data_IF_696526168226
#
_entry.id   IF_696526168226
#
_cell.length_a   1.000
_cell.length_b   1.000
_cell.length_c   1.000
_cell.angle_alpha   90.00
_cell.angle_beta   90.00
_cell.angle_gamma   90.00
#
_symmetry.space_group_name_H-M   'P 1'
#
loop_
_entity.id
_entity.type
_entity.pdbx_description
1 polymer ?
#
# COMPACT_ATOMS: atom_id res chain seq x y z
N UNK A 1 -15.81 7.77 4.96
CA UNK A 1 -14.51 8.53 4.64
C UNK A 1 -13.38 7.21 4.76
N UNK A 2 -12.52 7.73 3.32
CA UNK A 2 -11.88 5.98 3.29
C UNK A 2 -10.33 6.29 3.78
N UNK A 3 -10.01 5.13 4.55
CA UNK A 3 -8.87 4.75 5.31
C UNK A 3 -8.23 3.77 4.39
N UNK A 4 -6.69 3.95 3.67
CA UNK A 4 -6.10 3.28 3.71
C UNK A 4 -4.77 3.28 4.55
N UNK A 5 -4.97 1.50 5.02
CA UNK A 5 -4.24 1.25 5.69
C UNK A 5 -2.80 0.41 5.71
N UNK A 6 -1.64 0.76 5.75
CA UNK A 6 -0.67 -0.32 5.52
C UNK A 6 0.29 -1.28 6.85
N UNK A 7 0.04 -2.26 6.60
CA UNK A 7 0.36 -3.23 7.73
C UNK A 7 1.62 -4.37 7.45
N UNK A 8 2.17 -4.99 8.48
CA UNK A 8 3.32 -5.92 8.06
C UNK A 8 2.36 -7.72 8.60
N UNK A 9 2.26 -8.50 7.71
CA UNK A 9 1.75 -10.05 8.10
C UNK A 9 2.16 -10.47 9.32
N UNK A 10 3.52 -10.28 9.18
CA UNK A 10 4.12 -10.74 10.40
C UNK A 10 3.42 -10.40 12.19
N UNK A 11 2.68 -9.59 11.67
CA UNK A 11 2.09 -8.34 12.95
C UNK A 11 0.58 -8.51 13.06
N UNK A 12 0.02 -9.39 12.36
CA UNK A 12 -0.96 -9.55 12.06
C UNK A 12 -2.42 -8.86 10.84
N UNK A 13 -3.11 -9.37 10.67
CA UNK A 13 -4.08 -8.96 9.71
C UNK A 13 -4.84 -7.91 10.58
N UNK A 14 -5.15 -6.84 9.50
CA UNK A 14 -6.37 -6.25 10.47
C UNK A 14 -7.32 -5.93 10.33
N UNK A 15 -8.45 -5.84 10.87
CA UNK A 15 -10.20 -6.18 10.92
C UNK A 15 -10.52 -4.92 10.15
N UNK A 16 -10.83 -4.99 8.48
CA UNK A 16 -11.19 -4.23 7.83
C UNK A 16 -12.24 -4.96 6.77
N UNK A 17 -12.45 -4.24 5.70
CA UNK A 17 -13.07 -4.04 4.65
C UNK A 17 -12.32 -5.52 3.76
N UNK A 18 -11.56 -4.82 3.30
CA UNK A 18 -10.80 -5.94 2.27
C UNK A 18 -8.86 -5.20 2.32
N UNK A 19 -8.84 -6.40 2.49
CA UNK A 19 -6.79 -7.13 2.61
C UNK A 19 -6.27 -7.19 1.17
N UNK A 20 -5.33 -6.42 1.09
CA UNK A 20 -4.81 -6.78 -0.62
C UNK A 20 -3.35 -7.17 -0.18
N UNK A 21 -2.84 -7.79 -0.59
CA UNK A 21 -1.43 -8.73 -0.13
C UNK A 21 -0.76 -8.30 -1.48
N UNK A 22 0.13 -7.64 -1.01
CA UNK A 22 1.76 -6.75 -2.04
C UNK A 22 3.40 -7.60 -1.48
N UNK A 23 2.29 -9.01 -0.90
CA UNK A 23 3.86 -9.70 -1.11
C UNK A 23 4.34 -10.01 -2.34
N UNK A 24 3.32 -10.64 -3.21
CA UNK A 24 3.53 -10.53 -5.31
C UNK A 24 4.38 -9.34 -5.63
N UNK A 25 4.54 -8.35 -4.82
CA UNK A 25 5.39 -7.29 -5.61
C UNK A 25 6.91 -7.18 -5.26
N UNK A 26 7.37 -7.62 -6.35
CA UNK A 26 9.47 -7.49 -6.26
C UNK A 26 9.66 -7.05 -4.83
N UNK A 27 10.41 -7.63 -4.09
CA UNK A 27 11.45 -7.26 -2.79
C UNK A 27 12.40 -5.99 -2.67
N UNK A 28 11.90 -4.76 -2.33
CA UNK A 28 12.60 -3.76 -2.15
C UNK A 28 14.19 -3.83 -1.65
N UNK A 29 13.05 -4.81 -0.61
CA UNK A 29 15.01 -5.17 0.58
C UNK A 29 15.91 -5.96 0.06
N UNK A 30 15.57 -6.53 -1.10
CA UNK A 30 16.97 -7.31 -1.75
C UNK A 30 17.85 -6.32 -2.70
N UNK A 31 17.16 -5.17 -2.99
CA UNK A 31 18.09 -3.85 -3.49
C UNK A 31 19.13 -3.03 -2.27
N UNK A 32 20.20 -3.26 -2.41
CA UNK A 32 21.08 -2.85 -1.12
C UNK A 32 20.72 -1.33 -1.26
N UNK A 33 20.61 -0.51 -1.88
CA UNK A 33 19.86 1.47 -1.93
C UNK A 33 18.60 1.13 -1.39
N UNK A 34 17.58 0.60 -1.29
CA UNK A 34 16.40 0.41 -1.12
C UNK A 34 16.04 -0.21 0.09
N UNK A 35 16.99 -0.80 0.44
CA UNK A 35 16.79 -1.71 1.71
C UNK A 35 16.51 -0.75 3.40
N UNK A 36 17.20 0.51 3.97
CA UNK A 36 16.64 1.22 4.54
C UNK A 36 15.74 2.84 4.68
N UNK A 37 15.50 2.77 2.74
CA UNK A 37 14.28 3.16 2.45
C UNK A 37 13.08 2.48 3.00
N UNK A 38 12.11 3.73 3.13
CA UNK A 38 10.49 3.05 3.43
C UNK A 38 9.04 3.30 1.71
N UNK A 39 8.35 2.65 2.14
CA UNK A 39 7.31 3.06 1.17
C UNK A 39 7.12 4.39 0.77
N UNK A 40 7.74 5.34 1.97
CA UNK A 40 7.39 6.70 1.40
C UNK A 40 8.34 7.29 0.79
N UNK A 41 9.51 7.03 0.25
CA UNK A 41 10.50 7.11 -0.51
C UNK A 41 10.56 7.00 -1.89
N UNK A 42 10.56 8.06 -2.56
CA UNK A 42 10.32 8.18 -3.88
C UNK A 42 10.80 6.90 -5.16
N UNK A 43 12.46 7.16 -4.07
CA UNK A 43 13.34 5.41 -4.88
C UNK A 43 12.57 4.10 -4.78
N UNK A 44 11.57 3.82 -3.74
CA UNK A 44 10.88 2.40 -3.39
C UNK A 44 9.49 2.55 -4.00
N UNK A 45 9.22 3.61 -4.19
CA UNK A 45 7.85 4.02 -4.97
C UNK A 45 7.91 3.66 -6.01
N UNK A 46 8.70 4.44 -7.00
CA UNK A 46 9.21 4.08 -8.27
C UNK A 46 9.52 2.43 -8.42
N UNK A 47 10.35 1.68 -7.79
CA UNK A 47 10.72 0.27 -7.78
C UNK A 47 9.32 -0.35 -7.64
N UNK A 48 8.08 -0.02 -6.97
CA UNK A 48 7.02 -1.14 -6.62
C UNK A 48 6.43 -0.60 -7.97
N UNK A 49 5.92 0.39 -8.50
CA UNK A 49 5.38 1.04 -9.32
C UNK A 49 5.53 0.12 -10.57
N UNK A 50 7.24 -0.09 -11.29
CA UNK A 50 7.43 -1.11 -11.95
C UNK A 50 7.00 -2.62 -12.26
N UNK A 51 6.42 -3.29 -11.53
CA UNK A 51 5.55 -4.49 -10.58
C UNK A 51 3.85 -4.64 -11.42
N UNK A 52 3.50 -5.04 -12.36
CA UNK A 52 2.22 -5.36 -13.04
C UNK A 52 1.14 -5.66 -11.62
N UNK A 53 2.00 -6.60 -10.84
CA UNK A 53 1.09 -7.05 -9.33
C UNK A 53 1.04 -5.49 -8.96
N UNK A 54 1.57 -4.37 -8.68
CA UNK A 54 0.85 -3.49 -7.96
C UNK A 54 -0.12 -2.30 -8.88
N UNK A 55 -0.09 -2.59 -10.37
CA UNK A 55 -1.65 -2.00 -11.02
C UNK A 55 -2.60 -3.32 -10.88
N UNK A 56 -2.35 -4.42 -10.93
CA UNK A 56 -3.32 -5.27 -10.46
C UNK A 56 -4.40 -5.07 -9.01
N UNK A 57 -3.08 -4.63 -8.18
CA UNK A 57 -3.88 -4.34 -6.62
C UNK A 57 -4.21 -3.22 -6.72
N UNK A 58 -3.88 -2.04 -7.46
CA UNK A 58 -4.54 -0.75 -7.10
C UNK A 58 -5.80 -0.52 -8.04
N UNK A 59 -5.67 -1.27 -9.12
CA UNK A 59 -7.13 -1.51 -10.08
C UNK A 59 -8.18 -1.90 -8.83
N UNK A 60 -7.90 -3.53 -7.94
CA UNK A 60 -8.89 -4.05 -7.48
C UNK A 60 -9.19 -3.30 -6.09
N UNK A 61 -8.55 -2.07 -5.52
CA UNK A 61 -8.60 -1.79 -4.66
C UNK A 61 -9.42 -0.33 -4.71
N UNK A 62 -9.64 0.72 -6.13
CA UNK A 62 -10.35 1.83 -6.66
C UNK A 62 -11.59 0.79 -6.79
N UNK A 63 -11.43 -0.42 -7.43
CA UNK A 63 -12.76 -1.16 -7.67
C UNK A 63 -13.81 -1.35 -6.21
N UNK A 64 -13.11 -1.71 -5.53
CA UNK A 64 -13.48 -1.68 -3.81
C UNK A 64 -14.07 -0.94 -3.44
N UNK A 65 -13.46 0.18 -3.68
CA UNK A 65 -13.82 2.12 -3.09
C UNK A 65 -14.96 2.19 -4.01
N UNK A 66 -15.15 1.84 -4.95
CA UNK A 66 -16.18 2.09 -6.29
C UNK A 66 -17.22 1.41 -5.50
N UNK A 67 -17.28 0.17 -5.29
CA UNK A 67 -18.14 -0.43 -4.40
C UNK A 67 -18.77 -0.47 -3.63
N UNK A 68 -17.69 0.78 -2.83
CA UNK A 68 -18.41 1.03 -1.34
C UNK A 68 -17.98 0.74 -0.04
N UNK A 69 -16.08 0.40 -0.28
CA UNK A 69 -15.28 -0.45 1.08
C UNK A 69 -15.23 1.28 1.50
N UNK A 70 -14.71 1.60 2.52
CA UNK A 70 -14.28 2.26 3.41
C UNK A 70 -13.09 2.38 3.77
N UNK A 71 -12.65 0.97 4.47
CA UNK A 71 -11.22 0.89 5.00
C UNK A 71 -10.99 -0.38 4.08
N UNK A 72 -9.32 -0.05 3.49
CA UNK A 72 -8.89 -0.96 2.50
C UNK A 72 -7.33 -1.19 3.55
N UNK A 73 -6.80 -2.19 3.67
CA UNK A 73 -5.85 -2.88 3.95
C UNK A 73 -4.60 -3.27 3.05
N UNK A 74 -3.28 -2.64 3.16
CA UNK A 74 -2.24 -3.13 2.12
C UNK A 74 -1.35 -3.84 3.45
N UNK A 75 -0.73 -5.50 2.88
CA UNK A 75 0.10 -6.22 3.48
C UNK A 75 1.32 -6.79 3.25
N UNK A 76 2.37 -6.26 3.24
CA UNK A 76 3.66 -7.03 3.43
C UNK A 76 3.93 -7.53 4.29
N UNK A 77 5.05 -8.39 4.26
CA UNK A 77 5.86 -9.14 5.06
C UNK A 77 6.44 -8.46 6.75
N UNK A 78 6.94 -6.97 5.94
CA UNK A 78 7.61 -6.16 7.41
C UNK A 78 6.67 -4.83 7.38
N UNK A 79 6.02 -4.17 6.76
CA UNK A 79 4.71 -3.02 6.70
C UNK A 79 6.02 -1.89 6.50
N UNK A 80 7.28 -2.13 6.03
CA UNK A 80 7.82 -0.76 5.18
C UNK A 80 7.96 -0.49 3.71
N UNK A 81 7.86 -1.18 3.29
CA UNK A 81 8.11 -0.98 1.62
C UNK A 81 6.76 -1.07 0.85
N UNK A 82 6.62 -2.25 0.60
CA UNK A 82 5.46 -2.70 -0.77
C UNK A 82 3.83 -1.93 -0.12
N UNK A 83 3.77 -2.46 1.29
CA UNK A 83 2.48 -2.01 1.29
C UNK A 83 2.54 -0.76 1.75
N UNK A 84 3.26 0.35 2.28
CA UNK A 84 3.26 1.66 2.47
C UNK A 84 3.13 2.20 1.06
N UNK A 85 4.29 1.86 0.22
CA UNK A 85 4.33 2.30 -1.28
C UNK A 85 2.82 2.04 -1.56
N UNK A 86 2.31 1.27 -1.89
CA UNK A 86 1.00 0.46 -2.26
C UNK A 86 -0.58 1.78 -1.95
N UNK A 87 0.02 2.09 -0.02
CA UNK A 87 -1.25 2.58 0.29
C UNK A 87 -0.69 4.47 -0.12
N UNK A 88 0.38 4.39 -0.19
CA UNK A 88 0.48 6.41 -0.93
C UNK A 88 0.31 6.41 -2.02
N UNK A 89 0.22 5.32 -3.06
CA UNK A 89 -0.25 5.57 -4.42
C UNK A 89 -1.56 5.73 -4.44
N UNK A 90 -2.36 4.55 -4.07
CA UNK A 90 -4.10 5.13 -3.89
C UNK A 90 -4.25 6.02 -3.39
N UNK A 91 -3.32 6.62 -2.05
CA UNK A 91 -4.00 7.95 -1.73
C UNK A 91 -3.74 8.65 -2.42
N UNK A 92 -2.98 8.75 -3.21
CA UNK A 92 -2.39 9.98 -4.20
C UNK A 92 -3.30 10.52 -5.17
N UNK A 93 -3.88 9.26 -5.55
CA UNK A 93 -5.00 9.07 -6.67
C UNK A 93 -6.18 9.24 -6.28
N UNK A 94 -6.69 8.98 -5.07
CA UNK A 94 -7.99 8.83 -4.29
C UNK A 94 -7.64 10.98 -4.20
N UNK A 95 -6.64 11.28 -3.96
CA UNK A 95 -6.41 13.02 -3.49
C UNK A 95 -6.54 13.68 -4.68
N UNK A 96 -5.79 12.89 -5.79
CA UNK A 96 -6.45 13.22 -7.65
C UNK A 96 -7.76 13.72 -7.73
N UNK A 97 -8.29 12.93 -7.52
CA UNK A 97 -9.89 13.03 -7.55
C UNK A 97 -10.65 13.88 -6.52
N UNK A 98 -10.30 14.62 -5.52
CA UNK A 98 -10.95 14.86 -4.52
C UNK A 98 -11.60 14.43 -3.67
N UNK A 99 -10.86 13.21 -3.66
CA UNK A 99 -12.01 11.97 -2.89
C UNK A 99 -11.30 12.71 -1.46
N UNK A 100 -12.20 12.15 -0.81
CA UNK A 100 -11.20 12.24 1.09
C UNK A 100 -11.05 10.94 1.61
N UNK A 101 -9.88 10.85 2.21
CA UNK A 101 -9.25 10.11 2.48
C UNK A 101 -7.94 10.08 3.51
N UNK A 102 -7.67 9.17 4.48
CA UNK A 102 -6.78 9.03 5.15
C UNK A 102 -5.83 7.92 5.22
N UNK A 103 -4.39 8.03 5.24
CA UNK A 103 -3.47 6.58 5.40
C UNK A 103 -2.98 6.71 6.96
N UNK A 104 -2.80 5.27 7.27
CA UNK A 104 -2.30 4.97 8.67
C UNK A 104 -1.26 3.97 7.96
N UNK A 105 0.06 4.09 8.55
CA UNK A 105 0.99 3.25 8.19
C UNK A 105 1.46 2.56 9.71
N UNK A 106 0.51 1.66 10.16
CA UNK A 106 1.01 1.01 11.53
C UNK A 106 2.40 0.16 11.63
N UNK A 107 3.31 0.33 11.07
CA UNK A 107 4.75 0.61 11.23
C UNK A 107 5.60 1.29 11.41
N UNK A 108 4.83 2.26 10.65
CA UNK A 108 6.07 3.72 10.29
C UNK A 108 5.84 4.54 11.40
N UNK A 109 6.57 4.73 12.71
CA UNK A 109 6.01 5.92 13.30
C UNK A 109 7.09 7.23 12.99
#
# INVERSE_FOLDING_TARGET
MITLLSFAYKKGVPLVDHVFDCRTIPNPHHVPTLRDLTGRDEPVQHYVTLSAATDEITTQAARRIMEGAEHLAFGCYGGRHRSVAVAELVGRSLKRYGIPHVIVHRELK
#
